data_IF_031685280597
#
_entry.id   IF_031685280597
#
_cell.length_a   1.000
_cell.length_b   1.000
_cell.length_c   1.000
_cell.angle_alpha   90.00
_cell.angle_beta   90.00
_cell.angle_gamma   90.00
#
_symmetry.space_group_name_H-M   'P 1'
#
loop_
_entity.id
_entity.type
_entity.pdbx_description
1 polymer ?
#
# COMPACT_ATOMS: atom_id res chain seq x y z
N UNK A 1 3.81 3.94 26.24
CA UNK A 1 4.34 5.31 26.12
C UNK A 1 4.43 5.10 24.42
N UNK A 2 3.72 6.23 23.83
CA UNK A 2 3.82 6.73 22.10
C UNK A 2 5.56 7.33 21.88
N UNK A 3 5.56 6.37 20.34
CA UNK A 3 6.78 7.16 19.66
C UNK A 3 6.80 8.49 19.98
N UNK A 4 7.89 9.26 19.83
CA UNK A 4 8.12 10.61 18.78
C UNK A 4 7.61 10.94 17.82
N UNK A 5 7.55 9.60 16.95
CA UNK A 5 6.80 9.26 15.54
C UNK A 5 5.60 8.91 15.74
N UNK A 6 5.24 8.52 16.57
CA UNK A 6 3.62 8.88 16.65
C UNK A 6 2.96 10.07 16.74
N UNK A 7 3.93 10.69 17.95
CA UNK A 7 3.20 12.14 18.44
C UNK A 7 3.11 13.17 17.52
N UNK A 8 4.47 13.20 16.58
CA UNK A 8 4.27 13.81 15.35
C UNK A 8 3.44 13.37 14.67
N UNK A 9 3.01 12.09 14.23
CA UNK A 9 2.04 12.28 13.22
C UNK A 9 1.00 12.26 13.79
N UNK A 10 0.55 12.24 15.14
CA UNK A 10 -0.67 12.73 15.60
C UNK A 10 -0.84 14.55 15.43
N UNK A 11 -0.08 14.60 15.76
CA UNK A 11 -0.32 16.56 15.68
C UNK A 11 -0.18 16.79 13.94
N UNK A 12 0.36 16.33 13.06
CA UNK A 12 0.49 16.72 11.85
C UNK A 12 -0.53 16.72 10.77
N UNK A 13 -0.88 18.31 10.34
CA UNK A 13 -2.63 18.41 9.70
C UNK A 13 -2.05 18.07 8.44
N UNK A 14 -3.01 16.71 8.24
CA UNK A 14 -2.72 16.30 6.34
C UNK A 14 -3.58 17.33 5.65
N UNK A 15 -2.86 18.08 5.07
CA UNK A 15 -3.43 18.86 3.82
C UNK A 15 -3.93 18.31 2.50
N UNK A 16 -2.56 17.34 2.32
CA UNK A 16 -2.48 16.46 0.83
C UNK A 16 -2.22 15.25 1.25
N UNK A 17 -2.04 13.91 0.08
CA UNK A 17 -1.34 13.07 0.56
C UNK A 17 -0.03 13.07 0.83
N UNK A 18 0.77 13.78 -0.22
CA UNK A 18 2.20 13.58 0.58
C UNK A 18 2.63 14.26 1.76
N UNK A 19 1.76 15.57 2.58
CA UNK A 19 2.13 15.32 3.84
C UNK A 19 2.11 14.09 4.84
N UNK A 20 1.72 12.46 4.03
CA UNK A 20 1.82 11.71 5.11
C UNK A 20 3.13 10.92 4.95
N UNK A 21 3.53 11.49 5.77
CA UNK A 21 5.22 11.01 6.05
C UNK A 21 5.66 11.08 7.41
N UNK A 22 6.77 9.89 8.05
CA UNK A 22 6.96 10.35 9.22
C UNK A 22 7.82 11.60 9.57
N UNK A 23 8.29 11.75 10.32
CA UNK A 23 9.15 12.79 11.03
C UNK A 23 11.20 12.44 9.52
N UNK A 24 11.14 11.48 10.32
CA UNK A 24 11.98 11.13 9.67
C UNK A 24 11.95 10.76 7.66
N UNK A 25 11.05 10.88 7.61
CA UNK A 25 10.54 11.23 5.94
C UNK A 25 10.19 10.01 5.11
N UNK A 26 10.10 8.73 6.16
CA UNK A 26 9.40 7.78 5.69
C UNK A 26 7.67 7.63 5.63
N UNK A 27 7.40 6.68 4.76
CA UNK A 27 6.22 6.30 4.58
C UNK A 27 5.53 6.29 5.79
N UNK A 28 4.21 6.48 6.44
CA UNK A 28 3.85 6.52 7.67
C UNK A 28 3.17 4.82 7.33
N UNK A 29 2.67 3.71 8.60
CA UNK A 29 2.03 2.49 8.77
C UNK A 29 0.61 2.86 8.24
N UNK A 30 0.14 1.85 7.12
CA UNK A 30 -1.30 1.70 6.84
C UNK A 30 -2.04 2.07 8.04
N UNK A 31 -2.10 0.79 9.11
CA UNK A 31 -2.50 0.61 10.55
C UNK A 31 -2.56 2.14 10.85
N UNK A 32 -1.67 3.22 11.25
CA UNK A 32 -1.83 4.98 11.56
C UNK A 32 -2.89 5.62 10.37
N UNK A 33 -2.49 5.48 9.63
CA UNK A 33 -3.39 6.60 8.32
C UNK A 33 -4.48 6.28 8.28
N UNK A 34 -5.38 4.70 8.69
CA UNK A 34 -6.45 4.48 9.03
C UNK A 34 -7.12 5.04 10.25
N UNK A 35 -6.25 4.86 11.42
CA UNK A 35 -6.23 5.52 12.23
C UNK A 35 -6.78 6.88 12.39
N UNK A 36 -5.81 7.51 11.90
CA UNK A 36 -6.21 8.82 12.25
C UNK A 36 -7.44 9.63 11.06
N UNK A 37 -7.60 8.44 9.53
CA UNK A 37 -9.05 8.84 9.30
C UNK A 37 -9.89 8.78 9.99
N UNK A 38 -9.94 7.59 10.68
CA UNK A 38 -11.21 7.51 11.32
C UNK A 38 -11.52 8.22 12.74
N UNK A 39 -10.46 9.25 13.15
CA UNK A 39 -10.63 10.39 13.76
C UNK A 39 -11.69 11.62 13.15
N UNK A 40 -10.68 11.59 12.24
CA UNK A 40 -11.47 12.69 11.33
C UNK A 40 -13.30 12.58 10.65
N UNK A 41 -13.20 11.24 10.71
CA UNK A 41 -14.86 10.80 10.18
C UNK A 41 -15.64 10.48 11.19
N UNK A 42 -14.95 10.34 12.71
CA UNK A 42 -15.89 10.77 13.63
C UNK A 42 -16.39 11.98 14.33
N UNK A 43 -15.16 13.33 14.31
CA UNK A 43 -15.49 14.56 14.43
C UNK A 43 -16.60 14.83 12.80
N UNK A 44 -16.35 14.37 11.80
CA UNK A 44 -17.69 14.87 11.01
C UNK A 44 -19.37 13.95 10.99
N UNK A 45 -19.00 12.88 11.82
CA UNK A 45 -20.49 11.97 12.06
C UNK A 45 -20.78 12.99 13.53
N UNK A 46 -19.98 13.84 14.28
CA UNK A 46 -20.58 14.40 15.64
C UNK A 46 -21.15 15.57 15.21
N UNK A 47 -20.80 15.78 13.82
CA UNK A 47 -21.73 17.19 13.41
C UNK A 47 -23.23 16.53 12.90
N UNK A 48 -23.82 15.26 13.15
CA UNK A 48 -25.54 15.04 13.34
C UNK A 48 -25.84 15.08 14.29
N UNK A 49 -25.19 15.18 15.53
CA UNK A 49 -25.81 15.08 17.00
C UNK A 49 -26.19 16.49 17.17
N UNK A 50 -27.32 16.67 17.84
CA UNK A 50 -27.58 17.45 18.56
C UNK A 50 -26.84 18.97 19.49
N UNK A 51 -27.06 19.87 19.11
CA UNK A 51 -26.46 21.20 19.68
C UNK A 51 -26.02 20.79 21.10
N UNK A 52 -27.10 20.29 21.86
CA UNK A 52 -27.57 20.06 23.53
C UNK A 52 -26.84 18.31 23.83
N UNK A 53 -25.89 17.59 22.55
CA UNK A 53 -25.61 16.46 23.53
C UNK A 53 -24.89 16.59 24.27
N UNK A 54 -25.41 15.29 25.41
CA UNK A 54 -24.91 16.15 26.92
C UNK A 54 -23.17 15.39 27.29
N UNK A 55 -22.84 14.99 25.92
CA UNK A 55 -21.21 14.47 26.37
C UNK A 55 -20.17 16.02 25.26
N UNK A 56 -19.24 15.93 25.68
CA UNK A 56 -18.26 16.98 25.06
C UNK A 56 -17.99 15.93 23.98
N UNK A 57 -17.77 16.47 22.68
CA UNK A 57 -17.59 15.94 21.03
C UNK A 57 -16.83 16.97 20.74
N UNK A 58 -15.99 16.70 19.73
CA UNK A 58 -15.59 17.32 18.90
C UNK A 58 -15.99 17.49 17.73
N UNK A 59 -16.66 18.16 17.11
CA UNK A 59 -17.28 18.01 15.66
C UNK A 59 -16.33 19.03 14.73
N UNK A 60 -16.52 17.79 13.41
CA UNK A 60 -15.27 18.27 12.66
C UNK A 60 -16.06 19.68 11.63
N UNK A 61 -15.01 20.16 10.70
CA UNK A 61 -15.20 21.25 9.93
C UNK A 61 -14.52 20.58 8.52
N UNK A 62 -14.35 21.94 7.78
CA UNK A 62 -13.69 21.30 6.49
C UNK A 62 -11.96 20.85 6.39
N UNK A 63 -11.99 21.11 7.23
CA UNK A 63 -10.50 20.56 7.37
C UNK A 63 -10.42 19.29 7.57
N UNK A 64 -11.41 18.78 8.38
CA UNK A 64 -11.32 17.46 8.52
C UNK A 64 -12.14 16.41 6.91
N UNK A 65 -12.79 17.05 6.72
CA UNK A 65 -13.34 16.45 5.25
C UNK A 65 -11.90 16.45 3.84
N UNK A 66 -10.82 17.69 3.94
CA UNK A 66 -9.93 17.80 3.48
C UNK A 66 -8.98 16.32 3.83
N UNK A 67 -8.57 16.47 4.84
CA UNK A 67 -8.14 15.39 5.61
C UNK A 67 -8.61 13.91 5.17
N UNK A 68 -9.76 13.85 5.08
CA UNK A 68 -10.07 12.31 4.94
C UNK A 68 -9.82 11.93 3.57
N UNK A 69 -10.36 13.37 3.12
CA UNK A 69 -9.89 12.94 1.07
C UNK A 69 -8.42 12.86 0.76
N UNK A 70 -7.33 13.51 1.55
CA UNK A 70 -5.95 13.32 1.45
C UNK A 70 -5.22 12.14 1.82
N UNK A 71 -5.69 11.62 3.20
CA UNK A 71 -5.19 10.12 3.79
C UNK A 71 -6.11 9.68 2.62
N UNK A 72 -7.62 9.05 2.53
CA UNK A 72 -8.11 8.02 1.95
C UNK A 72 -7.23 8.28 0.02
N UNK A 73 -6.91 9.06 -0.56
CA UNK A 73 -5.93 9.10 -1.32
C UNK A 73 -4.59 8.52 -1.14
N UNK A 74 -3.52 9.02 -0.09
CA UNK A 74 -2.37 8.55 0.46
C UNK A 74 -2.58 6.71 0.55
N UNK A 75 -3.60 6.62 1.26
CA UNK A 75 -3.93 4.56 1.78
C UNK A 75 -4.11 4.16 0.29
N UNK A 76 -4.90 4.79 -0.80
CA UNK A 76 -5.07 4.21 -2.44
C UNK A 76 -3.68 3.90 -2.91
N UNK A 77 -2.72 5.50 -3.48
CA UNK A 77 -1.66 5.17 -3.54
C UNK A 77 -0.20 4.49 -2.81
N UNK A 78 -1.08 3.82 -1.42
CA UNK A 78 -0.08 3.16 -0.95
C UNK A 78 -0.75 1.66 -1.18
N UNK A 79 -1.65 1.15 -1.35
CA UNK A 79 -2.57 0.00 -1.75
C UNK A 79 -2.01 -0.54 -2.95
N UNK A 80 -2.07 0.60 -4.03
CA UNK A 80 -1.66 0.60 -5.61
C UNK A 80 -0.08 0.21 -5.65
N UNK A 81 0.46 0.56 -4.74
CA UNK A 81 2.38 0.56 -5.00
C UNK A 81 2.22 -1.27 -4.45
N UNK A 82 1.59 -1.46 -3.60
CA UNK A 82 1.91 -2.71 -2.69
C UNK A 82 1.01 -4.37 -3.42
N UNK A 83 0.05 -3.81 -4.24
CA UNK A 83 -0.82 -4.16 -5.30
C UNK A 83 -0.01 -5.53 -5.95
N UNK A 84 0.99 -4.73 -6.73
CA UNK A 84 2.15 -6.92 -7.55
C UNK A 84 2.87 -7.13 -6.27
N UNK A 85 3.32 -6.46 -5.71
CA UNK A 85 3.64 -7.53 -4.14
C UNK A 85 2.83 -8.87 -3.47
N UNK A 86 1.59 -7.91 -3.31
CA UNK A 86 0.72 -9.08 -3.02
C UNK A 86 0.10 -10.07 -3.53
N UNK A 87 0.56 -9.31 -5.00
CA UNK A 87 0.12 -10.68 -6.30
C UNK A 87 1.04 -11.81 -6.15
N UNK A 88 2.04 -11.69 -6.18
CA UNK A 88 3.50 -12.15 -6.07
C UNK A 88 3.26 -12.94 -5.44
N UNK A 89 2.92 -12.63 -3.57
CA UNK A 89 3.47 -13.68 -2.55
C UNK A 89 2.43 -14.69 -2.39
N UNK A 90 0.72 -14.22 -2.93
CA UNK A 90 -0.24 -15.32 -3.47
C UNK A 90 -0.18 -16.31 -3.71
N UNK A 91 1.13 -16.17 -5.49
CA UNK A 91 1.24 -17.04 -6.70
C UNK A 91 2.24 -17.84 -5.64
N UNK A 92 3.14 -17.57 -4.97
CA UNK A 92 4.46 -17.94 -4.30
C UNK A 92 3.59 -18.88 -2.80
N UNK A 93 2.57 -18.44 -2.24
CA UNK A 93 1.82 -19.73 -1.27
C UNK A 93 1.02 -20.44 -2.08
N UNK A 94 1.03 -20.94 -3.16
CA UNK A 94 0.32 -21.85 -3.99
C UNK A 94 -1.13 -21.51 -4.66
N UNK A 95 -1.13 -19.94 -4.53
CA UNK A 95 -2.38 -19.41 -5.09
C UNK A 95 -2.46 -19.52 -6.81
N UNK A 96 -4.19 -19.68 -7.42
CA UNK A 96 -3.97 -19.78 -8.64
C UNK A 96 -4.23 -18.46 -9.36
N UNK A 97 -3.91 -17.89 -10.87
CA UNK A 97 -4.30 -16.49 -11.17
C UNK A 97 -5.75 -16.24 -10.94
N UNK A 98 -6.53 -17.30 -11.71
CA UNK A 98 -8.29 -17.42 -11.17
C UNK A 98 -8.54 -16.78 -9.84
N UNK A 99 -7.65 -17.40 -8.97
CA UNK A 99 -8.14 -16.97 -7.31
C UNK A 99 -7.69 -15.98 -7.46
N UNK A 100 -6.23 -15.44 -7.54
CA UNK A 100 -5.71 -14.12 -7.38
C UNK A 100 -6.78 -13.04 -8.25
N UNK A 101 -7.14 -13.34 -9.47
CA UNK A 101 -8.03 -12.66 -10.60
C UNK A 101 -9.35 -12.17 -9.82
N UNK A 102 -9.92 -12.77 -9.03
CA UNK A 102 -11.07 -12.99 -8.39
C UNK A 102 -11.02 -12.44 -7.30
N UNK A 103 -9.81 -12.85 -6.47
CA UNK A 103 -9.64 -11.48 -4.97
C UNK A 103 -9.64 -10.21 -5.33
N UNK A 104 -9.16 -9.64 -6.39
CA UNK A 104 -9.05 -8.41 -6.84
C UNK A 104 -9.76 -7.84 -7.70
N UNK A 105 -11.13 -8.21 -7.91
CA UNK A 105 -12.05 -8.60 -9.17
C UNK A 105 -11.89 -8.14 -10.31
N UNK A 106 -10.87 -8.64 -10.84
CA UNK A 106 -10.26 -8.43 -12.71
C UNK A 106 -9.99 -9.40 -13.31
N UNK A 107 -9.51 -9.54 -14.23
CA UNK A 107 -9.49 -10.90 -14.88
C UNK A 107 -7.87 -11.12 -14.80
N UNK A 108 -7.50 -12.85 -14.53
CA UNK A 108 -6.48 -13.35 -14.70
C UNK A 108 -5.24 -12.42 -15.64
N UNK A 109 -5.58 -12.21 -17.01
CA UNK A 109 -4.49 -11.43 -18.05
C UNK A 109 -4.42 -10.38 -17.40
N UNK A 110 -5.67 -9.07 -16.65
CA UNK A 110 -5.10 -7.69 -15.64
C UNK A 110 -3.98 -8.49 -14.31
N UNK A 111 -4.33 -9.46 -13.89
CA UNK A 111 -3.49 -9.36 -12.55
C UNK A 111 -2.07 -9.61 -13.27
N UNK A 112 -1.78 -10.68 -14.40
CA UNK A 112 -1.00 -10.79 -14.84
C UNK A 112 -0.17 -9.33 -15.27
N UNK A 113 -0.63 -8.25 -16.22
CA UNK A 113 -0.17 -6.92 -16.40
C UNK A 113 0.46 -6.53 -15.09
N UNK A 114 -0.83 -6.81 -14.21
CA UNK A 114 -0.13 -5.84 -12.77
C UNK A 114 0.97 -6.08 -12.71
N UNK A 115 1.75 -7.42 -12.73
CA UNK A 115 2.72 -8.11 -12.07
C UNK A 115 4.05 -7.72 -12.95
N UNK A 116 3.60 -7.80 -14.12
CA UNK A 116 4.54 -7.64 -15.00
C UNK A 116 5.16 -6.27 -15.70
N UNK A 117 4.07 -5.38 -15.40
CA UNK A 117 4.37 -3.43 -15.44
C UNK A 117 5.39 -3.19 -14.00
N UNK A 118 4.72 -3.64 -12.93
CA UNK A 118 5.66 -4.15 -11.61
C UNK A 118 7.32 -4.27 -12.01
N UNK A 119 6.96 -5.57 -12.15
CA UNK A 119 8.48 -6.11 -12.81
C UNK A 119 9.51 -5.64 -13.55
N UNK A 120 8.88 -5.14 -14.33
CA UNK A 120 10.04 -4.60 -15.63
C UNK A 120 10.50 -2.50 -15.13
N UNK A 121 9.56 -2.41 -14.12
CA UNK A 121 9.83 -1.28 -13.27
C UNK A 121 10.93 -1.53 -12.15
N UNK A 122 11.18 -2.52 -11.48
CA UNK A 122 12.07 -2.85 -10.66
C UNK A 122 13.16 -3.24 -11.51
N UNK A 123 12.84 -4.26 -12.75
CA UNK A 123 14.20 -4.73 -13.71
C UNK A 123 15.25 -3.04 -13.79
N UNK A 124 13.96 -2.11 -14.27
CA UNK A 124 14.84 -0.81 -15.04
C UNK A 124 15.56 -0.26 -14.09
N UNK A 125 15.03 -0.16 -12.36
CA UNK A 125 15.65 0.64 -11.49
C UNK A 125 17.17 0.20 -11.18
N UNK A 126 16.81 -1.63 -10.91
CA UNK A 126 18.11 -2.00 -10.88
C UNK A 126 19.23 -1.64 -11.88
N UNK A 127 18.50 -2.00 -13.30
CA UNK A 127 19.63 -1.11 -14.13
C UNK A 127 20.21 0.17 -14.37
N UNK A 128 19.21 1.28 -13.65
CA UNK A 128 19.61 2.63 -14.01
C UNK A 128 20.34 2.94 -12.72
N UNK A 129 20.55 2.34 -11.43
CA UNK A 129 21.12 2.49 -10.15
C UNK A 129 22.62 1.79 -10.29
N UNK A 130 23.38 1.36 -11.87
CA UNK A 130 24.59 1.50 -11.86
C UNK A 130 25.25 2.42 -11.94
N UNK A 131 26.02 2.68 -10.70
CA UNK A 131 26.64 4.05 -10.53
C UNK A 131 27.94 3.37 -10.14
N UNK A 132 29.15 3.83 -10.46
CA UNK A 132 30.85 3.56 -10.45
C UNK A 132 30.70 2.62 -9.16
N UNK A 133 30.34 2.68 -7.85
CA UNK A 133 30.85 2.18 -6.60
C UNK A 133 30.16 1.15 -6.70
N UNK A 134 28.93 0.21 -7.16
CA UNK A 134 28.45 -1.00 -7.17
C UNK A 134 27.67 -1.49 -5.67
N UNK A 135 27.28 -0.53 -4.73
CA UNK A 135 27.42 -0.61 -3.61
C UNK A 135 25.58 -0.38 -2.88
N UNK A 136 24.55 0.35 -4.22
CA UNK A 136 23.24 0.54 -3.80
C UNK A 136 22.70 0.46 -5.22
N UNK A 137 22.52 -1.06 -5.36
CA UNK A 137 21.43 -1.57 -6.60
C UNK A 137 19.83 -1.62 -5.67
N UNK A 138 19.06 -0.72 -6.68
CA UNK A 138 17.69 -0.18 -6.04
C UNK A 138 17.27 -1.20 -7.12
N UNK A 139 16.15 -2.28 -6.36
CA UNK A 139 15.28 -2.73 -7.57
C UNK A 139 15.85 -4.45 -7.14
N UNK A 140 14.95 -5.56 -7.78
CA UNK A 140 14.90 -6.69 -7.73
C UNK A 140 15.89 -7.23 -8.85
N UNK A 141 17.45 -8.82 -8.57
CA UNK A 141 18.36 -9.20 -9.34
C UNK A 141 17.90 -9.74 -10.26
N UNK A 142 18.76 -9.90 -11.21
CA UNK A 142 18.46 -10.79 -12.53
C UNK A 142 17.60 -12.16 -12.43
N UNK A 143 18.24 -12.17 -11.35
CA UNK A 143 17.91 -14.15 -11.06
C UNK A 143 16.17 -13.83 -10.49
N UNK A 144 15.61 -12.67 -9.49
CA UNK A 144 14.42 -12.45 -9.34
C UNK A 144 13.95 -12.11 -10.45
N UNK A 145 13.83 -11.70 -11.28
CA UNK A 145 13.28 -10.68 -12.33
C UNK A 145 12.64 -12.08 -13.26
N UNK A 146 13.68 -13.01 -14.02
CA UNK A 146 13.37 -14.20 -14.50
C UNK A 146 12.39 -14.89 -13.72
N UNK A 147 12.79 -15.38 -12.53
CA UNK A 147 11.62 -15.86 -11.35
C UNK A 147 10.14 -15.41 -11.82
N UNK A 148 10.57 -14.30 -11.46
CA UNK A 148 8.80 -13.53 -11.82
C UNK A 148 8.22 -13.71 -13.18
N UNK A 149 8.75 -13.48 -14.41
CA UNK A 149 8.07 -13.44 -15.71
C UNK A 149 8.04 -15.25 -15.59
N UNK A 150 8.59 -16.47 -14.79
CA UNK A 150 8.22 -17.75 -15.23
C UNK A 150 6.93 -17.84 -14.40
N UNK A 151 6.52 -17.27 -13.11
CA UNK A 151 5.32 -16.98 -12.42
C UNK A 151 4.45 -16.67 -13.39
N UNK A 152 4.14 -15.78 -14.22
CA UNK A 152 3.48 -15.04 -15.00
C UNK A 152 2.98 -16.13 -16.22
N UNK A 153 3.90 -17.23 -15.99
CA UNK A 153 3.27 -17.91 -17.30
C UNK A 153 2.46 -18.96 -17.19
N UNK A 154 2.50 -19.24 -15.89
CA UNK A 154 1.27 -20.13 -15.34
C UNK A 154 0.38 -20.48 -16.12
N UNK A 155 -0.21 -21.26 -16.38
CA UNK A 155 -1.79 -21.53 -16.84
C UNK A 155 -2.90 -21.02 -15.73
N UNK A 156 -4.16 -20.86 -16.28
CA UNK A 156 -4.80 -19.39 -14.90
C UNK A 156 -4.68 -20.91 -13.63
N UNK A 157 -5.06 -21.65 -14.00
CA UNK A 157 -5.52 -22.54 -12.75
C UNK A 157 -4.41 -23.80 -12.22
N UNK A 158 -3.25 -22.82 -12.72
CA UNK A 158 -1.75 -24.03 -12.59
C UNK A 158 -1.26 -23.49 -11.38
N UNK A 159 -1.25 -24.33 -10.19
CA UNK A 159 -0.41 -23.85 -8.82
C UNK A 159 1.23 -23.58 -8.83
N UNK A 160 1.93 -23.17 -8.44
CA UNK A 160 2.95 -22.83 -8.00
C UNK A 160 3.91 -24.57 -7.35
N UNK A 161 4.51 -25.80 -8.11
CA UNK A 161 4.62 -26.67 -7.11
C UNK A 161 5.20 -26.23 -5.89
N UNK A 162 4.72 -26.53 -4.85
CA UNK A 162 5.22 -25.79 -3.11
C UNK A 162 6.36 -26.15 -2.99
N UNK A 163 7.31 -26.01 -2.85
CA UNK A 163 8.42 -26.63 -2.30
C UNK A 163 8.68 -26.27 -0.83
N UNK A 164 8.23 -28.08 -0.36
CA UNK A 164 8.01 -28.46 1.02
C UNK A 164 9.42 -27.88 1.64
N UNK A 165 9.75 -26.61 2.33
CA UNK A 165 10.55 -26.37 3.57
C UNK A 165 10.07 -27.09 4.85
N UNK A 166 10.41 -28.56 4.59
CA UNK A 166 10.82 -29.43 5.91
C UNK A 166 11.93 -28.33 6.60
#
# INVERSE_FOLDING_TARGET
MSTPEYEFWNDLAVRRPDDVRMISGRRVPLSWQMEKRVGHVDRLMNRTLPADFPDPVERGGTADVLAVLALSESIRRDLIARRAGDIREAILLGATWSEVAAAIDSTPDEARAILRDWTERQHGLHQSAAGPDGHHRLGDEENRHAAVLALIQLADDQRTETGTHD
#
